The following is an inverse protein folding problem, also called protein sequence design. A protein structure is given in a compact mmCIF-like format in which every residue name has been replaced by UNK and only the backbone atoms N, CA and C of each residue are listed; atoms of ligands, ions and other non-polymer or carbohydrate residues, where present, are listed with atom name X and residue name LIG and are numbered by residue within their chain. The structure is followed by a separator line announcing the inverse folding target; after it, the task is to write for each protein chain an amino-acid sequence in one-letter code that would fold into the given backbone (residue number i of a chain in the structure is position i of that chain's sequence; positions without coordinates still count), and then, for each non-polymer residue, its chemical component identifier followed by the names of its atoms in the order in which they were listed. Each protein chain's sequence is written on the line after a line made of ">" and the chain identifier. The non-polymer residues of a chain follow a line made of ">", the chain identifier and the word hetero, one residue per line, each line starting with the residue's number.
data_IF_963805936951
#
_entry.id   IF_963805936951
#
_cell.length_a   1.000
_cell.length_b   1.000
_cell.length_c   1.000
_cell.angle_alpha   90.00
_cell.angle_beta   90.00
_cell.angle_gamma   90.00
#
_symmetry.space_group_name_H-M   'P 1'
#
loop_
_entity.id
_entity.type
_entity.pdbx_description
1 polymer ?
#
# COMPACT_ATOMS: atom_id res chain seq x y z
N UNK A 1 -1.20 -21.86 50.69
CA UNK A 1 0.11 -21.57 49.96
C UNK A 1 0.23 -21.06 48.78
N UNK A 2 0.73 -20.33 48.37
CA UNK A 2 1.09 -19.52 47.29
C UNK A 2 2.16 -19.91 46.16
N UNK A 3 2.06 -20.83 45.02
CA UNK A 3 2.88 -21.16 44.04
C UNK A 3 3.08 -19.79 43.40
N UNK A 4 4.70 -19.37 43.46
CA UNK A 4 5.26 -18.49 42.79
C UNK A 4 5.32 -18.45 41.73
N UNK A 5 4.66 -18.22 40.42
CA UNK A 5 5.24 -18.61 39.43
C UNK A 5 3.94 -17.64 38.06
N UNK A 6 4.11 -16.22 38.07
CA UNK A 6 3.00 -15.37 37.42
C UNK A 6 4.16 -15.86 36.23
N UNK A 7 2.90 -16.41 35.15
CA UNK A 7 3.26 -16.06 34.19
C UNK A 7 1.91 -16.23 33.43
N UNK A 8 1.39 -15.05 32.80
CA UNK A 8 0.17 -14.90 32.03
C UNK A 8 0.17 -15.17 30.92
N UNK A 9 -0.73 -16.32 29.85
CA UNK A 9 -0.24 -16.64 28.72
C UNK A 9 -0.21 -15.42 27.77
N UNK A 10 1.39 -15.23 27.64
CA UNK A 10 1.58 -14.54 26.43
C UNK A 10 0.77 -14.35 25.30
N UNK A 11 0.28 -14.08 24.60
CA UNK A 11 -0.39 -13.67 23.08
C UNK A 11 0.50 -13.91 22.23
N UNK A 12 0.92 -15.58 22.10
CA UNK A 12 1.94 -15.56 20.58
C UNK A 12 1.36 -15.41 19.78
N UNK A 13 0.02 -15.55 19.03
CA UNK A 13 -0.95 -15.17 17.61
C UNK A 13 -0.43 -13.85 17.16
N UNK A 14 -0.24 -12.78 17.81
CA UNK A 14 -0.05 -11.35 16.97
C UNK A 14 1.56 -11.14 16.74
N UNK A 15 2.26 -11.90 17.42
CA UNK A 15 3.56 -11.71 16.85
C UNK A 15 4.12 -12.65 15.55
N UNK A 16 3.62 -13.82 15.88
CA UNK A 16 3.93 -15.01 14.61
C UNK A 16 2.77 -14.48 13.59
N UNK A 17 1.93 -13.66 13.28
CA UNK A 17 1.35 -13.02 11.95
C UNK A 17 2.28 -11.63 11.84
N UNK A 18 2.50 -10.88 13.03
CA UNK A 18 3.63 -9.97 12.14
C UNK A 18 4.51 -10.39 11.83
N UNK A 19 4.91 -11.24 12.19
CA UNK A 19 6.86 -11.61 11.53
C UNK A 19 6.05 -12.27 10.77
N UNK A 20 5.42 -13.30 10.39
CA UNK A 20 4.88 -13.48 9.21
C UNK A 20 4.80 -12.87 7.96
N UNK A 21 3.76 -11.75 8.06
CA UNK A 21 3.83 -10.58 7.38
C UNK A 21 4.83 -9.98 7.06
N UNK A 22 5.36 -9.57 8.14
CA UNK A 22 6.90 -8.66 7.87
C UNK A 22 7.82 -10.21 7.12
N UNK A 23 8.23 -11.01 7.14
CA UNK A 23 8.98 -11.95 6.53
C UNK A 23 8.47 -11.87 4.11
N UNK A 24 7.02 -12.04 4.81
CA UNK A 24 6.34 -12.09 3.14
C UNK A 24 6.26 -10.76 2.80
N UNK A 25 6.24 -9.23 3.35
CA UNK A 25 6.31 -7.99 2.61
C UNK A 25 8.06 -8.12 1.88
N UNK A 26 8.87 -8.42 3.19
CA UNK A 26 10.61 -8.28 2.62
C UNK A 26 10.78 -9.36 1.82
N UNK A 27 10.09 -10.11 1.27
CA UNK A 27 10.49 -11.12 0.32
C UNK A 27 9.39 -10.88 -1.15
N UNK A 28 7.98 -10.53 -0.85
CA UNK A 28 8.13 -9.85 -2.49
C UNK A 28 8.13 -8.71 -2.99
N UNK A 29 9.09 -8.95 -4.19
CA UNK A 29 9.59 -7.50 -4.81
C UNK A 29 8.44 -6.66 -5.14
N UNK A 30 7.01 -6.86 -4.95
CA UNK A 30 6.11 -5.86 -4.65
C UNK A 30 6.20 -5.01 -3.75
N UNK A 31 5.33 -3.27 -3.86
CA UNK A 31 5.43 -2.56 -3.03
C UNK A 31 3.72 -2.57 -2.57
N UNK A 32 3.73 -2.51 -1.53
CA UNK A 32 2.35 -2.30 -1.03
C UNK A 32 2.07 -1.02 -0.85
N UNK A 33 1.45 -0.21 -0.91
CA UNK A 33 0.74 1.22 -0.61
C UNK A 33 -0.95 1.14 -0.14
N UNK A 34 -0.96 2.17 0.72
CA UNK A 34 -2.08 2.83 0.91
C UNK A 34 -2.34 3.86 0.92
N UNK A 35 -3.74 4.48 0.54
CA UNK A 35 -4.21 5.72 0.06
C UNK A 35 -5.23 6.37 0.73
N UNK A 36 -5.87 7.48 0.75
CA UNK A 36 -6.85 7.84 1.27
C UNK A 36 -8.21 8.13 -0.03
N UNK A 37 -9.03 8.20 0.31
CA UNK A 37 -9.86 9.02 -0.67
C UNK A 37 -9.64 9.87 -2.06
N UNK A 38 -9.11 10.63 -1.54
CA UNK A 38 -8.50 11.66 -2.31
C UNK A 38 -7.35 11.42 -2.87
N UNK A 39 -6.70 9.88 -2.79
CA UNK A 39 -5.25 9.76 -3.29
C UNK A 39 -4.15 10.02 -2.45
N UNK A 40 -3.96 10.52 -1.43
CA UNK A 40 -3.20 10.73 -0.55
C UNK A 40 -2.35 9.34 -0.12
N UNK A 41 -0.86 9.25 -0.06
CA UNK A 41 -0.78 8.14 0.73
C UNK A 41 -0.71 7.97 2.43
N UNK A 42 -1.42 7.47 2.87
CA UNK A 42 -1.63 7.08 4.27
C UNK A 42 -0.21 5.66 4.83
N UNK A 43 -0.16 4.98 4.09
CA UNK A 43 1.21 4.06 4.07
C UNK A 43 2.24 3.41 2.54
N UNK A 44 2.98 3.62 2.81
CA UNK A 44 4.27 2.39 1.94
C UNK A 44 4.99 1.47 2.40
N UNK A 45 5.01 0.39 1.50
CA UNK A 45 6.03 -0.34 2.17
C UNK A 45 7.51 0.07 1.69
N UNK A 46 8.49 -0.34 2.48
CA UNK A 46 10.59 0.38 2.09
C UNK A 46 10.45 -0.11 0.60
N UNK A 47 10.40 -1.00 0.39
CA UNK A 47 10.09 -1.26 -1.40
C UNK A 47 9.98 0.11 -2.16
N UNK A 48 9.12 0.45 -1.85
CA UNK A 48 8.75 2.14 -2.85
C UNK A 48 10.39 3.07 -2.93
N UNK A 49 11.31 2.89 -2.36
CA UNK A 49 12.64 3.30 -2.54
C UNK A 49 13.09 2.82 -3.83
N UNK A 50 12.70 1.43 -4.02
CA UNK A 50 13.27 0.46 -4.65
C UNK A 50 12.88 1.27 -6.25
N UNK A 51 11.57 1.38 -6.74
CA UNK A 51 10.44 1.57 -7.57
C UNK A 51 10.46 3.15 -8.47
N UNK A 52 10.52 3.80 -7.12
CA UNK A 52 9.95 5.06 -7.34
C UNK A 52 11.38 6.14 -6.80
N UNK A 53 12.11 5.56 -5.80
CA UNK A 53 13.28 6.62 -5.49
C UNK A 53 12.58 7.28 -4.07
N UNK A 54 11.29 6.85 -3.51
CA UNK A 54 10.96 7.88 -2.23
C UNK A 54 11.48 7.15 -1.57
N UNK A 55 11.46 7.67 -0.14
CA UNK A 55 11.61 6.71 0.80
C UNK A 55 10.11 6.78 1.79
N UNK A 56 9.55 5.82 2.19
CA UNK A 56 8.38 5.68 2.70
C UNK A 56 7.94 7.24 3.84
N UNK A 57 8.44 7.45 4.00
CA UNK A 57 8.43 8.77 4.98
C UNK A 57 8.25 10.38 4.28
N UNK A 58 8.96 9.96 3.13
CA UNK A 58 8.80 11.17 1.63
C UNK A 58 7.42 11.04 0.80
N UNK A 59 7.35 9.60 0.77
CA UNK A 59 5.82 9.48 0.60
C UNK A 59 4.50 9.37 0.71
N UNK A 60 4.42 9.30 1.65
CA UNK A 60 3.25 9.43 2.85
C UNK A 60 2.65 10.73 2.73
N UNK A 61 1.61 11.34 2.86
CA UNK A 61 0.79 12.38 2.71
C UNK A 61 0.95 12.97 1.41
N UNK A 62 1.54 12.76 0.63
CA UNK A 62 1.77 12.93 -1.16
C UNK A 62 0.98 12.37 -1.70
N UNK A 63 0.48 13.24 -2.81
CA UNK A 63 -0.91 12.53 -3.63
C UNK A 63 -0.57 12.13 -4.55
N UNK A 64 -0.54 10.33 -4.92
CA UNK A 64 -0.28 9.70 -5.71
C UNK A 64 -0.39 10.09 -7.30
N UNK A 65 -2.15 10.48 -7.15
CA UNK A 65 -2.72 11.69 -8.83
C UNK A 65 -1.81 11.97 -9.19
N UNK A 66 -1.25 12.58 -8.57
CA UNK A 66 -0.04 13.88 -8.96
C UNK A 66 1.45 13.19 -9.52
N UNK A 67 1.75 11.74 -9.28
CA UNK A 67 2.95 11.23 -9.86
C UNK A 67 2.07 10.75 -11.01
N UNK A 68 0.81 10.17 -11.13
CA UNK A 68 0.76 9.53 -12.33
C UNK A 68 1.11 10.70 -13.69
N UNK A 69 1.36 9.72 -14.75
CA UNK A 69 1.42 10.69 -15.87
C UNK A 69 -0.01 10.97 -16.62
N UNK A 70 0.22 11.91 -17.00
CA UNK A 70 -1.63 12.93 -17.50
C UNK A 70 -1.95 12.18 -18.73
N UNK A 71 -1.43 11.47 -19.15
CA UNK A 71 -2.21 10.45 -20.49
C UNK A 71 -3.31 9.39 -19.39
N UNK A 72 -2.30 9.07 -18.22
CA UNK A 72 -3.08 7.80 -17.39
C UNK A 72 -3.65 7.95 -16.13
N UNK A 73 -3.71 9.37 -15.95
CA UNK A 73 -4.55 10.02 -14.92
C UNK A 73 -6.26 10.17 -15.17
N UNK A 74 -6.79 10.08 -16.43
CA UNK A 74 -7.93 10.21 -16.39
C UNK A 74 -8.63 8.32 -16.12
N UNK A 75 -7.69 7.53 -16.78
CA UNK A 75 -8.27 5.81 -16.62
C UNK A 75 -8.52 5.54 -15.01
N UNK A 76 -6.90 5.82 -14.73
CA UNK A 76 -7.07 5.70 -13.07
C UNK A 76 -8.25 6.13 -12.50
N UNK A 77 -8.42 7.19 -12.65
CA UNK A 77 -9.55 8.09 -12.13
C UNK A 77 -10.78 7.36 -12.15
N UNK A 78 -10.85 6.86 -13.46
CA UNK A 78 -12.52 5.69 -13.54
C UNK A 78 -12.49 5.22 -12.77
N UNK A 79 -10.98 4.15 -12.83
CA UNK A 79 -10.74 3.04 -12.14
C UNK A 79 -11.11 3.05 -10.54
N UNK A 80 -10.60 4.00 -10.01
CA UNK A 80 -10.68 4.00 -8.85
C UNK A 80 -12.55 4.56 -8.34
N UNK A 81 -12.95 5.29 -9.31
CA UNK A 81 -14.08 5.41 -9.12
C UNK A 81 -15.53 4.29 -8.86
N UNK A 82 -14.65 3.51 -10.00
CA UNK A 82 -15.41 2.05 -10.10
C UNK A 82 -15.50 0.70 -9.00
N UNK A 83 -14.14 1.15 -8.58
CA UNK A 83 -13.52 0.25 -7.73
C UNK A 83 -14.59 0.79 -6.03
N UNK A 84 -14.34 2.21 -6.08
CA UNK A 84 -15.10 2.84 -4.90
C UNK A 84 -16.86 2.56 -4.76
N UNK A 85 -17.56 2.28 -6.00
CA UNK A 85 -18.76 2.54 -6.29
C UNK A 85 -19.17 0.85 -6.05
N UNK A 86 -18.37 -0.16 -6.58
CA UNK A 86 -18.80 -1.34 -6.59
C UNK A 86 -17.90 -2.43 -5.59
N UNK A 87 -17.21 -1.42 -5.09
CA UNK A 87 -16.67 -2.74 -3.99
C UNK A 87 -15.49 -3.91 -4.66
N UNK A 88 -15.52 -3.94 -5.44
CA UNK A 88 -14.68 -4.63 -6.31
C UNK A 88 -13.40 -4.15 -6.65
N UNK A 89 -12.62 -5.47 -7.05
CA UNK A 89 -11.42 -5.00 -7.01
C UNK A 89 -10.76 -4.84 -8.31
N UNK A 90 -9.66 -3.84 -8.41
CA UNK A 90 -9.21 -2.98 -9.41
C UNK A 90 -7.89 -3.74 -9.98
N UNK A 91 -7.95 -4.03 -11.05
CA UNK A 91 -6.48 -4.11 -11.75
C UNK A 91 -6.12 -2.90 -12.58
N UNK A 92 -4.79 -2.08 -12.56
CA UNK A 92 -4.86 -1.21 -13.59
C UNK A 92 -2.96 -1.08 -14.09
N UNK A 93 -2.64 -0.47 -15.21
CA UNK A 93 -1.22 -0.44 -15.53
C UNK A 93 -1.03 1.21 -15.84
N UNK A 94 -0.23 1.86 -15.20
CA UNK A 94 0.01 3.26 -15.55
C UNK A 94 1.06 3.83 -15.22
N UNK A 95 1.90 4.85 -15.59
CA UNK A 95 3.27 5.00 -15.55
C UNK A 95 2.96 6.17 -14.04
N UNK A 96 4.27 6.06 -13.20
CA UNK A 96 4.63 6.85 -12.20
C UNK A 96 5.44 7.76 -12.37
N UNK A 97 5.64 8.97 -11.72
CA UNK A 97 6.83 9.71 -11.56
C UNK A 97 7.72 9.24 -10.91
N UNK A 98 8.87 8.79 -11.13
CA UNK A 98 10.16 8.61 -10.05
C UNK A 98 10.68 9.77 -9.31
N UNK A 99 11.44 9.55 -8.62
CA UNK A 99 11.58 10.76 -7.70
C UNK A 99 12.39 12.07 -8.55
N UNK A 100 13.48 11.78 -9.36
CA UNK A 100 14.14 11.47 -10.53
C UNK A 100 13.63 12.50 -11.41
N UNK A 101 12.32 12.63 -12.06
CA UNK A 101 11.43 12.61 -12.78
C UNK A 101 11.38 12.38 -14.03
N UNK A 102 11.83 11.07 -14.18
CA UNK A 102 11.32 9.92 -14.77
C UNK A 102 10.30 9.10 -15.16
N UNK A 103 10.11 8.40 -15.50
CA UNK A 103 8.43 7.73 -15.45
C UNK A 103 8.46 6.12 -15.67
N UNK A 104 8.13 5.67 -14.64
CA UNK A 104 8.23 4.27 -14.31
C UNK A 104 6.64 3.03 -14.82
N UNK A 105 6.90 2.18 -15.46
CA UNK A 105 5.62 1.36 -15.74
C UNK A 105 5.36 0.67 -14.23
N UNK A 106 4.14 0.65 -14.09
CA UNK A 106 3.61 0.32 -12.41
C UNK A 106 2.27 -0.40 -13.03
N UNK A 107 2.48 -1.89 -12.73
CA UNK A 107 1.27 -2.94 -12.65
C UNK A 107 0.42 -2.82 -11.28
N UNK A 108 -0.55 -1.89 -11.29
CA UNK A 108 -0.97 -2.15 -9.95
C UNK A 108 -2.38 -3.19 -9.48
N UNK A 109 -2.81 -3.80 -8.94
CA UNK A 109 -3.73 -4.05 -8.00
C UNK A 109 -4.33 -3.66 -6.22
N UNK A 110 -5.56 -4.01 -6.35
CA UNK A 110 -6.11 -3.17 -5.41
C UNK A 110 -7.82 -3.26 -4.96
N UNK A 111 -8.15 -2.81 -3.85
CA UNK A 111 -9.58 -2.81 -3.45
C UNK A 111 -9.55 -1.92 -2.03
N UNK A 112 -11.03 -1.80 -1.99
CA UNK A 112 -11.34 -1.11 -0.78
C UNK A 112 -11.26 -1.93 0.37
N UNK A 113 -10.85 -1.23 1.65
CA UNK A 113 -10.99 -1.90 2.76
C UNK A 113 -11.82 -0.77 3.25
N UNK A 114 -13.32 -1.35 3.80
CA UNK A 114 -14.40 -0.79 4.57
C UNK A 114 -14.31 -0.27 5.97
N UNK A 115 -13.30 -1.25 6.88
CA UNK A 115 -13.37 -0.86 8.05
C UNK A 115 -12.63 0.41 8.88
N UNK A 116 -11.80 1.10 7.64
CA UNK A 116 -11.62 2.41 7.94
C UNK A 116 -12.05 2.79 6.42
N UNK A 117 -12.33 3.99 6.08
CA UNK A 117 -12.29 4.56 4.55
C UNK A 117 -11.05 4.17 4.03
N UNK A 118 -10.97 3.50 3.42
CA UNK A 118 -8.84 3.35 2.94
C UNK A 118 -8.83 2.53 1.71
N UNK A 119 -8.07 3.28 0.63
CA UNK A 119 -8.02 1.89 -0.30
C UNK A 119 -6.37 1.07 -0.59
N UNK A 120 -6.03 -0.21 -0.43
CA UNK A 120 -5.17 -0.46 -0.50
C UNK A 120 -4.65 -0.87 -2.08
N UNK A 121 -3.31 -0.88 -2.42
CA UNK A 121 -2.68 -1.06 -3.75
C UNK A 121 -1.70 -2.12 -3.74
N UNK A 122 -1.25 -2.70 -4.30
CA UNK A 122 -0.75 -4.13 -4.46
C UNK A 122 -0.25 -3.74 -6.23
N UNK A 123 1.33 -2.67 -5.68
CA UNK A 123 2.04 -2.95 -7.12
C UNK A 123 3.18 -4.16 -7.19
N UNK A 124 2.52 -4.80 -8.52
CA UNK A 124 3.64 -5.83 -9.19
C UNK A 124 4.49 -5.34 -10.22
#
# INVERSE_FOLDING_TARGET
>A
MPDSDGNTPFNKNSDISREIFNRIINNIVDIITEVDLKGHFTYASPQIYDILGYTSEEIVGLNGLKLIHPNDLPETLEKMKETINSGERMTMDYRAQHKDGHYVYISAKGGIIRDREILNFLLC
#
